data_IF_755294006839
#
_entry.id   IF_755294006839
#
_cell.length_a   1.000
_cell.length_b   1.000
_cell.length_c   1.000
_cell.angle_alpha   90.00
_cell.angle_beta   90.00
_cell.angle_gamma   90.00
#
_symmetry.space_group_name_H-M   'P 1'
#
loop_
_entity.id
_entity.type
_entity.pdbx_description
1 polymer ?
#
# COMPACT_ATOMS: atom_id res chain seq x y z
N UNK A 1 2.40 14.90 21.78
CA UNK A 1 1.15 14.98 20.55
C UNK A 1 1.65 13.41 20.38
N UNK A 2 1.11 12.47 20.72
CA UNK A 2 0.75 11.09 20.21
C UNK A 2 0.49 11.04 18.94
N UNK A 3 0.81 10.82 17.70
CA UNK A 3 1.00 10.63 16.60
C UNK A 3 0.61 9.24 15.80
N UNK A 4 0.47 8.33 16.82
CA UNK A 4 -0.08 7.06 16.35
C UNK A 4 -1.47 6.95 16.53
N UNK A 5 -2.07 6.63 15.45
CA UNK A 5 -3.21 6.19 15.47
C UNK A 5 -2.65 5.18 15.22
N UNK A 6 -3.41 3.97 16.65
CA UNK A 6 -2.56 2.58 16.76
C UNK A 6 -3.23 1.79 15.81
N UNK A 7 -2.72 1.74 14.80
CA UNK A 7 -3.29 0.69 13.15
C UNK A 7 -3.16 -1.15 14.03
N UNK A 8 -3.65 -1.18 14.20
CA UNK A 8 -3.80 -2.87 14.77
C UNK A 8 -3.38 -4.14 13.67
N UNK A 9 -3.43 -3.61 12.49
CA UNK A 9 -2.85 -4.55 10.90
C UNK A 9 -2.44 -3.68 10.11
N UNK A 10 -1.36 -4.12 9.65
CA UNK A 10 -0.35 -3.35 8.65
C UNK A 10 -0.06 -4.59 7.32
N UNK A 11 -1.15 -4.09 6.31
CA UNK A 11 -1.00 -4.73 5.36
C UNK A 11 -0.51 -4.62 3.94
N UNK A 12 0.83 -4.84 3.89
CA UNK A 12 2.19 -4.78 3.15
C UNK A 12 2.13 -5.26 1.39
N UNK A 13 1.68 -4.64 0.46
CA UNK A 13 1.42 -5.04 -0.87
C UNK A 13 2.63 -4.84 -1.52
N UNK A 14 3.90 -5.54 -1.93
CA UNK A 14 4.61 -5.66 -2.61
C UNK A 14 3.70 -5.38 -4.42
N UNK A 15 4.57 -4.02 -5.13
CA UNK A 15 4.22 -3.92 -6.37
C UNK A 15 5.72 -3.89 -7.43
N UNK A 16 5.43 -4.49 -8.48
CA UNK A 16 6.11 -4.55 -9.90
C UNK A 16 5.26 -4.46 -10.75
N UNK A 17 4.97 -3.12 -12.01
CA UNK A 17 3.92 -2.98 -12.72
C UNK A 17 2.37 -3.39 -12.92
N UNK A 18 1.96 -3.17 -11.68
CA UNK A 18 0.83 -3.08 -11.21
C UNK A 18 -0.64 -2.38 -11.16
N UNK A 19 -0.49 -0.87 -11.52
CA UNK A 19 -1.02 -0.22 -12.07
C UNK A 19 -2.26 -0.04 -11.94
N UNK A 20 -2.59 -0.84 -12.82
CA UNK A 20 -4.02 -1.59 -13.08
C UNK A 20 -4.85 -2.11 -12.42
N UNK A 21 -4.14 -2.85 -11.57
CA UNK A 21 -4.78 -3.37 -10.32
C UNK A 21 -4.60 -2.95 -8.61
N UNK A 22 -3.49 -1.56 -8.89
CA UNK A 22 -3.71 -1.11 -7.65
C UNK A 22 -5.46 -0.79 -7.04
N UNK A 23 -5.79 -0.12 -8.00
CA UNK A 23 -7.40 0.90 -7.29
C UNK A 23 -8.00 -0.48 -6.92
N UNK A 24 -8.20 -1.66 -7.63
CA UNK A 24 -9.39 -2.70 -7.74
C UNK A 24 -9.20 -3.61 -5.94
N UNK A 25 -7.99 -3.17 -6.11
CA UNK A 25 -7.12 -4.86 -5.21
C UNK A 25 -7.62 -3.35 -3.37
N UNK A 26 -6.73 -2.12 -3.28
CA UNK A 26 -7.38 -1.24 -2.15
C UNK A 26 -9.08 -1.05 -1.99
N UNK A 27 -10.05 -1.05 -2.69
CA UNK A 27 -11.46 -1.23 -3.34
C UNK A 27 -11.34 -2.77 -2.32
N UNK A 28 -11.08 -3.54 -3.03
CA UNK A 28 -11.77 -5.02 -2.25
C UNK A 28 -11.34 -5.22 -0.86
N UNK A 29 -9.82 -4.54 -0.47
CA UNK A 29 -9.55 -4.58 1.13
C UNK A 29 -10.56 -3.85 1.80
N UNK A 30 -10.60 -2.56 1.51
CA UNK A 30 -11.86 -1.43 1.82
C UNK A 30 -13.39 -2.28 2.23
N UNK A 31 -13.90 -3.30 1.30
CA UNK A 31 -14.73 -4.23 1.35
C UNK A 31 -14.85 -5.14 2.46
N UNK A 32 -13.32 -6.14 2.34
CA UNK A 32 -13.58 -6.88 3.33
C UNK A 32 -12.84 -6.31 4.58
N UNK A 33 -12.31 -5.58 5.14
CA UNK A 33 -12.73 -5.13 6.36
C UNK A 33 -14.12 -3.92 6.96
N UNK A 34 -14.77 -3.73 6.02
CA UNK A 34 -15.66 -2.53 6.41
C UNK A 34 -16.98 -3.24 7.55
N UNK A 35 -16.81 -3.95 7.87
CA UNK A 35 -17.35 -5.25 9.30
C UNK A 35 -16.31 -5.21 10.29
N UNK A 36 -14.89 -5.20 10.23
CA UNK A 36 -14.51 -5.88 11.04
C UNK A 36 -13.63 -4.62 11.62
N UNK A 37 -14.10 -4.45 13.19
CA UNK A 37 -13.89 -3.83 13.97
C UNK A 37 -12.21 -3.32 14.40
N UNK A 38 -11.54 -3.41 13.14
CA UNK A 38 -9.46 -2.95 13.35
C UNK A 38 -9.41 -2.08 12.88
N UNK A 39 -8.83 -1.33 13.45
CA UNK A 39 -7.71 0.31 12.21
C UNK A 39 -6.80 -0.47 11.65
N UNK A 40 -6.44 -0.72 10.52
CA UNK A 40 -5.49 -0.92 9.57
C UNK A 40 -4.95 0.37 8.68
N UNK A 41 -3.59 -0.15 8.16
CA UNK A 41 -3.04 0.79 7.15
C UNK A 41 -2.85 0.07 5.98
N UNK A 42 -2.09 0.04 5.12
CA UNK A 42 -2.31 -0.35 3.66
C UNK A 42 -0.61 0.68 3.44
N UNK A 43 0.31 -0.38 2.72
CA UNK A 43 1.71 -0.24 2.98
C UNK A 43 2.04 -0.62 1.50
N UNK A 44 1.61 0.24 0.18
CA UNK A 44 2.35 -0.31 -1.16
C UNK A 44 3.74 0.45 -1.17
N UNK A 45 4.65 -1.22 -1.84
CA UNK A 45 5.68 -0.89 -1.41
C UNK A 45 6.15 -1.51 -3.04
N UNK A 46 6.57 -0.20 -3.75
CA UNK A 46 6.75 -0.56 -5.64
C UNK A 46 8.18 -0.33 -5.75
N UNK A 47 8.55 -1.55 -6.15
CA UNK A 47 10.16 -2.02 -6.47
C UNK A 47 10.29 -1.49 -7.82
N UNK A 48 10.30 0.15 -8.36
CA UNK A 48 10.79 0.99 -9.42
C UNK A 48 9.84 0.66 -10.63
N UNK A 49 8.49 0.29 -10.14
CA UNK A 49 7.52 0.14 -11.51
C UNK A 49 7.87 1.34 -12.74
N UNK A 50 7.66 0.84 -13.66
CA UNK A 50 8.09 2.04 -15.17
C UNK A 50 6.25 2.01 -16.16
N UNK A 51 5.56 1.67 -15.41
CA UNK A 51 4.10 1.96 -15.93
C UNK A 51 3.28 2.79 -15.11
N UNK A 52 3.84 3.37 -14.23
CA UNK A 52 2.70 4.60 -13.18
C UNK A 52 2.11 3.96 -12.01
N UNK A 53 3.00 2.18 -11.46
CA UNK A 53 2.12 1.80 -10.23
C UNK A 53 2.49 2.94 -9.13
N UNK A 54 3.93 3.29 -8.93
CA UNK A 54 3.96 4.09 -8.13
C UNK A 54 3.25 5.42 -7.97
N UNK A 55 2.85 6.12 -8.94
CA UNK A 55 1.59 6.84 -9.18
C UNK A 55 0.19 6.74 -9.11
N UNK A 56 -0.08 5.91 -8.96
CA UNK A 56 -1.20 4.96 -9.32
C UNK A 56 -1.70 4.92 -7.84
N UNK A 57 -0.50 4.43 -7.12
CA UNK A 57 -1.04 4.31 -5.47
C UNK A 57 -0.95 5.45 -5.22
N UNK A 58 -0.15 6.47 -5.01
CA UNK A 58 0.01 8.10 -4.81
C UNK A 58 -1.50 8.38 -4.61
N UNK A 59 -2.28 8.22 -6.12
CA UNK A 59 -3.60 8.78 -6.15
C UNK A 59 -4.29 8.32 -5.04
N UNK A 60 -4.26 7.25 -4.87
CA UNK A 60 -4.92 6.57 -3.58
C UNK A 60 -5.00 7.05 -2.03
N UNK A 61 -4.03 7.18 -2.20
CA UNK A 61 -3.25 7.92 -0.80
C UNK A 61 -3.38 9.42 -0.64
N UNK A 62 -3.92 10.14 -1.85
CA UNK A 62 -4.36 11.07 -1.92
C UNK A 62 -5.69 11.35 -1.09
N UNK A 63 -6.47 10.19 -1.33
CA UNK A 63 -7.95 9.80 -1.06
C UNK A 63 -8.20 9.37 0.12
N UNK A 64 -7.11 7.94 0.55
CA UNK A 64 -7.29 7.69 1.90
C UNK A 64 -5.96 7.67 2.61
N UNK A 65 -5.98 8.65 3.94
CA UNK A 65 -4.92 8.50 5.01
C UNK A 65 -4.76 7.13 5.69
N UNK A 66 -4.92 5.67 5.34
CA UNK A 66 -5.02 4.73 5.51
C UNK A 66 -3.90 4.07 4.56
N UNK A 67 -3.54 4.73 3.38
CA UNK A 67 -2.88 3.99 2.43
C UNK A 67 -1.53 4.83 2.02
N UNK A 68 -0.47 4.33 2.02
CA UNK A 68 0.71 4.47 2.39
C UNK A 68 1.73 3.97 0.62
N UNK A 69 2.58 4.55 0.98
CA UNK A 69 3.04 4.53 -0.48
C UNK A 69 4.24 4.46 -0.89
N UNK A 70 5.52 3.79 -0.64
CA UNK A 70 6.77 3.47 -0.48
C UNK A 70 7.29 3.03 -1.61
N UNK A 71 8.42 4.06 -2.41
CA UNK A 71 9.02 3.05 -3.83
C UNK A 71 10.82 2.92 -3.68
N UNK A 72 11.62 1.29 -3.74
CA UNK A 72 12.43 1.21 -3.58
C UNK A 72 13.30 1.48 -4.75
N UNK A 73 14.15 2.42 -4.80
CA UNK A 73 14.80 2.60 -6.23
C UNK A 73 16.10 1.47 -6.09
N UNK A 74 16.25 0.66 -7.36
CA UNK A 74 17.59 -0.26 -7.39
C UNK A 74 17.26 -1.39 -7.04
N UNK A 75 16.37 -2.01 -5.90
CA UNK A 75 16.76 -2.75 -5.08
C UNK A 75 15.35 -4.24 -5.73
N UNK A 76 15.34 -4.85 -6.36
CA UNK A 76 14.79 -5.77 -7.12
C UNK A 76 14.94 -7.01 -6.57
N UNK A 77 13.40 -7.76 -6.31
CA UNK A 77 13.02 -8.44 -5.86
C UNK A 77 11.86 -8.73 -4.65
N UNK A 78 11.13 -9.41 -4.42
CA UNK A 78 9.89 -10.17 -3.41
C UNK A 78 10.30 -9.75 -2.35
N UNK A 79 11.14 -10.18 -1.87
CA UNK A 79 12.09 -10.58 -0.27
C UNK A 79 12.27 -9.04 -0.07
N UNK A 80 12.74 -8.28 -0.46
CA UNK A 80 13.37 -6.74 0.02
C UNK A 80 11.69 -6.10 -0.27
N UNK A 81 11.21 -5.87 -0.96
CA UNK A 81 9.80 -5.28 -0.53
C UNK A 81 8.97 -5.93 0.90
N UNK A 82 8.83 -6.80 0.80
CA UNK A 82 8.35 -7.99 2.05
C UNK A 82 9.21 -7.40 3.36
N UNK A 83 10.58 -7.17 3.65
CA UNK A 83 10.70 -6.65 4.75
C UNK A 83 11.27 -5.46 4.85
N UNK A 84 10.77 -4.54 4.17
CA UNK A 84 10.44 -2.90 4.09
C UNK A 84 9.10 -2.49 4.49
N UNK A 85 8.34 -3.14 4.11
CA UNK A 85 7.10 -2.64 5.05
C UNK A 85 7.09 -2.98 5.96
#
# INVERSE_FOLDING_TARGET
MNDSADFKLGLVIPTLNEAGNIPVLIGRIHQAFADVPIDYEIMVVDDDSQDGTADTARRQAERDSRVRVFVRKGARGLAGAVIHG
#
